data_IF_064649999384
#
_entry.id   IF_064649999384
#
_cell.length_a   1.000
_cell.length_b   1.000
_cell.length_c   1.000
_cell.angle_alpha   90.00
_cell.angle_beta   90.00
_cell.angle_gamma   90.00
#
_symmetry.space_group_name_H-M   'P 1'
#
loop_
_entity.id
_entity.type
_entity.pdbx_description
1 polymer ?
#
# COMPACT_ATOMS: atom_id res chain seq x y z
N UNK A 1 -9.03 18.67 -9.50
CA UNK A 1 -7.89 18.90 -8.79
C UNK A 1 -7.70 17.57 -7.95
N UNK A 2 -6.71 16.72 -7.08
CA UNK A 2 -6.81 15.97 -6.54
C UNK A 2 -6.07 16.23 -4.94
N UNK A 3 -7.25 16.30 -4.02
CA UNK A 3 -7.20 16.71 -2.43
C UNK A 3 -7.01 15.50 -2.17
N UNK A 4 -6.46 14.88 -0.58
CA UNK A 4 -6.38 13.76 0.58
C UNK A 4 -7.38 14.52 1.15
N UNK A 5 -8.68 13.14 1.06
CA UNK A 5 -9.76 13.29 1.69
C UNK A 5 -9.63 12.06 3.42
N UNK A 6 -10.17 13.00 4.48
CA UNK A 6 -10.36 11.58 5.50
C UNK A 6 -11.13 11.02 5.16
N UNK A 7 -10.35 9.56 5.31
CA UNK A 7 -11.49 7.99 4.93
C UNK A 7 -11.54 6.79 6.67
N UNK A 8 -12.18 6.43 6.68
CA UNK A 8 -12.56 4.98 7.75
C UNK A 8 -11.99 3.83 7.54
N UNK A 9 -11.31 2.95 7.82
CA UNK A 9 -11.03 1.51 6.99
C UNK A 9 -11.55 0.95 6.58
N UNK A 10 -13.41 1.05 7.15
CA UNK A 10 -14.30 0.56 6.91
C UNK A 10 -14.75 1.13 5.51
N UNK A 11 -14.55 2.28 5.24
CA UNK A 11 -15.45 2.87 3.95
C UNK A 11 -14.39 2.89 2.72
N UNK A 12 -12.33 2.33 3.11
CA UNK A 12 -11.87 2.42 2.46
C UNK A 12 -11.44 0.82 1.90
N UNK A 13 -11.83 0.29 2.71
CA UNK A 13 -12.00 -1.62 2.28
C UNK A 13 -13.57 -1.91 1.58
N UNK A 14 -14.33 -1.05 1.92
CA UNK A 14 -15.72 -1.21 0.90
C UNK A 14 -15.25 -0.46 -0.44
N UNK A 15 -14.67 0.63 -0.44
CA UNK A 15 -14.19 1.19 -2.20
C UNK A 15 -13.03 -0.13 -2.79
N UNK A 16 -12.11 -0.68 -1.68
CA UNK A 16 -11.45 -1.70 -2.22
C UNK A 16 -12.42 -2.47 -2.60
N UNK A 17 -13.37 -3.17 -2.40
CA UNK A 17 -14.23 -4.62 -2.73
C UNK A 17 -14.81 -4.06 -3.83
N UNK A 18 -15.27 -2.86 -4.00
CA UNK A 18 -15.77 -2.62 -5.31
C UNK A 18 -15.39 -2.35 -6.56
N UNK A 19 -13.76 -2.07 -6.53
CA UNK A 19 -12.85 -1.96 -7.60
C UNK A 19 -11.42 -2.92 -7.65
N UNK A 20 -11.68 -4.11 -6.58
CA UNK A 20 -11.05 -5.08 -6.74
C UNK A 20 -12.05 -6.90 -6.31
N UNK A 21 -12.24 -6.95 -7.16
CA UNK A 21 -13.06 -8.18 -6.56
C UNK A 21 -12.42 -9.63 -6.44
N UNK A 22 -10.90 -9.48 -6.16
CA UNK A 22 -10.60 -10.69 -5.47
C UNK A 22 -9.83 -10.57 -4.29
N UNK A 23 -10.11 -9.53 -3.78
CA UNK A 23 -9.21 -8.47 -2.41
C UNK A 23 -9.86 -8.58 -1.15
N UNK A 24 -9.57 -9.44 -0.33
CA UNK A 24 -10.19 -9.43 1.04
C UNK A 24 -9.96 -8.24 1.65
N UNK A 25 -11.00 -8.08 2.56
CA UNK A 25 -10.77 -6.42 3.18
C UNK A 25 -9.66 -6.86 4.67
N UNK A 26 -9.09 -5.86 4.65
CA UNK A 26 -8.10 -5.56 5.23
C UNK A 26 -9.05 -5.29 6.95
N UNK A 27 -8.00 -6.45 7.68
CA UNK A 27 -8.72 -6.52 9.20
C UNK A 27 -8.14 -5.17 10.07
N UNK A 28 -7.15 -5.01 10.12
CA UNK A 28 -6.48 -3.41 10.77
C UNK A 28 -5.70 -2.54 10.25
N UNK A 29 -5.77 -1.51 10.44
CA UNK A 29 -5.11 -0.60 9.86
C UNK A 29 -3.94 0.66 10.77
N UNK A 30 -3.27 1.33 10.36
CA UNK A 30 -3.07 2.58 11.19
C UNK A 30 -3.30 3.90 10.97
N UNK A 31 -3.62 4.01 9.66
CA UNK A 31 -4.43 4.95 8.94
C UNK A 31 -4.96 4.79 7.62
N UNK A 32 -6.14 4.95 7.06
CA UNK A 32 -6.07 5.25 5.42
C UNK A 32 -6.45 6.70 5.04
N UNK A 33 -6.04 6.97 3.88
CA UNK A 33 -6.18 8.04 3.46
C UNK A 33 -6.97 7.88 1.69
N UNK A 34 -8.21 8.94 1.48
CA UNK A 34 -9.10 9.10 0.68
C UNK A 34 -7.95 10.36 -0.29
N UNK A 35 -8.30 9.66 -2.08
CA UNK A 35 -8.26 10.51 -2.65
C UNK A 35 -9.55 10.98 -3.44
N UNK A 36 -9.54 12.35 -3.54
CA UNK A 36 -10.60 13.18 -4.13
C UNK A 36 -10.33 13.83 -5.07
N UNK A 37 -11.03 13.50 -6.34
CA UNK A 37 -11.03 14.51 -7.79
C UNK A 37 -12.70 14.93 -7.72
N UNK A 38 -12.34 16.17 -7.82
CA UNK A 38 -14.25 16.88 -8.66
C UNK A 38 -15.25 16.66 -8.18
N UNK A 39 -15.34 16.50 -6.39
CA UNK A 39 -15.78 15.68 -5.15
C UNK A 39 -15.83 14.50 -5.49
N UNK A 40 -15.58 13.27 -5.74
CA UNK A 40 -15.47 12.24 -6.31
C UNK A 40 -14.51 11.54 -5.34
N UNK A 41 -14.56 10.46 -4.55
CA UNK A 41 -13.81 9.54 -3.99
C UNK A 41 -13.32 8.84 -5.11
N UNK A 42 -11.87 9.28 -5.85
CA UNK A 42 -10.95 8.24 -7.12
C UNK A 42 -10.33 7.19 -6.43
N UNK A 43 -9.42 7.08 -5.32
CA UNK A 43 -9.14 6.28 -4.74
C UNK A 43 -8.45 6.24 -3.22
N UNK A 44 -7.86 5.24 -2.63
CA UNK A 44 -7.92 5.15 -1.63
C UNK A 44 -6.79 3.92 -0.90
N UNK A 45 -5.65 4.50 0.13
CA UNK A 45 -4.97 4.16 0.99
C UNK A 45 -4.81 3.14 1.89
N UNK A 46 -4.21 2.24 2.44
CA UNK A 46 -3.98 1.31 3.61
C UNK A 46 -3.01 0.99 3.99
N UNK A 47 -2.85 1.48 5.18
CA UNK A 47 -1.41 1.53 5.90
C UNK A 47 -1.32 0.93 7.30
N UNK A 48 -0.61 -0.44 7.13
CA UNK A 48 -0.31 -1.04 8.54
C UNK A 48 1.30 -1.50 9.08
N UNK A 49 0.95 -2.68 9.81
CA UNK A 49 1.81 -2.92 10.47
C UNK A 49 2.29 -4.03 9.21
N UNK A 50 3.78 -4.16 9.02
CA UNK A 50 3.76 -5.28 7.82
C UNK A 50 3.42 -6.45 7.89
N UNK A 51 3.05 -7.19 6.90
CA UNK A 51 2.55 -8.59 7.13
C UNK A 51 3.91 -9.47 7.47
N UNK A 52 5.14 -9.07 6.98
CA UNK A 52 6.95 -9.81 7.10
C UNK A 52 7.16 -9.33 8.78
N UNK A 53 6.93 -10.69 9.67
CA UNK A 53 7.23 -10.41 11.12
C UNK A 53 9.05 -9.67 11.20
N UNK A 54 10.04 -10.25 10.31
CA UNK A 54 11.15 -9.73 10.05
C UNK A 54 11.39 -8.12 9.96
N UNK A 55 10.26 -7.74 9.05
CA UNK A 55 10.08 -6.18 8.94
C UNK A 55 9.12 -5.48 9.73
N UNK A 56 8.71 -5.74 10.62
CA UNK A 56 7.54 -5.84 11.60
C UNK A 56 8.32 -4.93 13.08
N UNK A 57 9.28 -3.92 13.14
CA UNK A 57 10.81 -3.63 13.64
C UNK A 57 9.85 -2.27 14.43
N UNK A 58 8.57 -2.38 14.37
CA UNK A 58 8.09 -0.85 15.02
C UNK A 58 8.55 0.41 14.49
N UNK A 59 9.27 0.25 13.41
CA UNK A 59 9.48 1.58 12.65
C UNK A 59 9.42 1.73 11.06
N UNK A 60 8.33 0.22 11.29
CA UNK A 60 8.45 0.37 9.48
C UNK A 60 7.09 0.09 9.42
N UNK A 61 6.05 1.01 8.31
CA UNK A 61 5.12 0.76 7.93
C UNK A 61 4.83 0.00 6.57
N UNK A 62 3.94 -0.32 6.80
CA UNK A 62 3.45 -1.16 5.23
C UNK A 62 2.11 -0.56 4.75
N UNK A 63 2.25 -0.63 3.21
CA UNK A 63 1.24 -0.37 2.52
C UNK A 63 0.56 -1.55 1.67
N UNK A 64 -0.68 -1.47 2.32
CA UNK A 64 -1.26 -3.12 2.44
C UNK A 64 -2.35 -3.05 1.50
N UNK A 65 -3.08 -1.84 1.01
CA UNK A 65 -4.06 -1.59 -0.32
C UNK A 65 -3.60 -0.52 -0.55
N UNK A 66 -3.72 -0.26 -1.91
CA UNK A 66 -3.95 0.77 -2.62
C UNK A 66 -4.74 0.41 -4.22
N UNK A 67 -6.17 0.78 -4.45
CA UNK A 67 -7.18 1.17 -4.94
C UNK A 67 -7.67 2.75 -5.47
N UNK A 68 -7.67 2.26 -6.99
CA UNK A 68 -7.90 3.35 -7.85
C UNK A 68 -8.94 3.43 -8.67
N UNK A 69 -9.59 4.67 -9.00
CA UNK A 69 -10.71 4.20 -10.31
C UNK A 69 -9.77 4.38 -11.89
N UNK A 70 -8.75 4.68 -11.72
CA UNK A 70 -7.49 5.00 -12.85
C UNK A 70 -7.50 6.41 -12.85
N UNK A 71 -7.96 7.14 -12.29
CA UNK A 71 -7.93 8.87 -12.20
C UNK A 71 -6.28 9.32 -12.22
N UNK A 72 -5.98 9.86 -13.50
CA UNK A 72 -4.62 10.48 -13.57
C UNK A 72 -4.03 10.84 -12.15
N UNK A 73 -2.52 10.37 -12.17
CA UNK A 73 -2.04 10.69 -10.71
C UNK A 73 -1.98 10.23 -9.52
N UNK A 74 -3.71 9.96 -9.38
CA UNK A 74 -4.02 9.53 -7.89
C UNK A 74 -3.11 7.93 -7.61
N UNK A 75 -2.49 7.09 -7.97
CA UNK A 75 -1.63 6.67 -7.58
C UNK A 75 -0.97 7.41 -6.68
N UNK A 76 0.10 7.74 -7.33
CA UNK A 76 1.62 8.32 -7.21
C UNK A 76 0.80 9.57 -5.96
N UNK A 77 -0.11 10.30 -6.35
CA UNK A 77 -0.46 10.97 -4.84
C UNK A 77 -0.68 10.30 -3.69
N UNK A 78 -1.54 9.06 -3.63
CA UNK A 78 -1.44 8.48 -2.31
C UNK A 78 -0.29 7.78 -2.23
N UNK A 79 0.31 7.33 -2.37
CA UNK A 79 1.69 6.85 -2.16
C UNK A 79 2.54 7.29 -1.60
N UNK A 80 2.58 9.41 -2.00
CA UNK A 80 3.20 10.07 -1.46
C UNK A 80 2.85 11.14 -0.11
N UNK A 81 1.19 10.63 -0.03
CA UNK A 81 0.76 11.42 1.12
C UNK A 81 0.60 10.13 2.34
N UNK A 82 0.87 9.00 1.86
CA UNK A 82 0.64 8.01 2.88
C UNK A 82 2.80 7.70 3.32
N UNK A 83 3.75 8.29 2.65
CA UNK A 83 5.25 8.49 3.00
C UNK A 83 4.98 9.54 4.32
N UNK A 84 4.35 10.90 3.72
CA UNK A 84 4.23 11.82 4.29
C UNK A 84 3.54 12.00 6.17
N UNK A 85 2.95 10.74 5.65
CA UNK A 85 1.77 10.55 7.21
C UNK A 85 2.80 9.70 8.12
N UNK A 86 3.40 8.85 7.22
CA UNK A 86 4.72 7.78 8.22
C UNK A 86 5.09 8.40 8.78
N UNK A 87 6.36 9.01 7.79
CA UNK A 87 7.40 10.08 8.49
C UNK A 87 6.76 11.41 9.45
N UNK A 88 5.50 11.97 9.36
CA UNK A 88 4.86 12.47 11.00
C UNK A 88 4.46 11.70 12.03
N UNK A 89 4.53 10.51 11.94
CA UNK A 89 4.26 9.88 12.84
C UNK A 89 5.09 9.01 13.43
N UNK A 90 6.40 9.28 12.62
CA UNK A 90 7.88 9.07 13.46
C UNK A 90 8.56 7.28 12.68
N UNK A 91 7.72 7.26 11.84
CA UNK A 91 8.16 5.49 11.10
C UNK A 91 9.17 5.84 10.41
N UNK A 92 10.25 5.00 10.22
CA UNK A 92 11.93 5.43 9.63
C UNK A 92 11.77 4.66 7.97
N UNK A 93 10.75 4.29 7.79
CA UNK A 93 10.95 3.69 6.64
C UNK A 93 9.20 3.19 6.40
N UNK A 94 8.44 3.31 4.60
CA UNK A 94 7.44 2.57 4.49
C UNK A 94 7.66 1.34 3.31
N UNK A 95 7.14 0.38 3.38
CA UNK A 95 6.98 -0.34 2.12
C UNK A 95 5.86 -0.45 1.37
N UNK A 96 6.11 -1.58 0.36
CA UNK A 96 4.67 -2.08 -0.43
C UNK A 96 5.05 -3.19 -1.42
N UNK A 97 4.37 -4.03 -1.57
CA UNK A 97 4.71 -5.09 -3.07
C UNK A 97 3.85 -4.53 -4.42
N UNK A 98 4.26 -5.26 -5.10
CA UNK A 98 4.04 -5.34 -6.47
C UNK A 98 3.85 -6.59 -7.04
N UNK A 99 2.87 -7.07 -7.91
CA UNK A 99 3.90 -8.41 -8.63
C UNK A 99 4.83 -7.87 -9.48
N UNK A 100 5.48 -8.86 -9.96
CA UNK A 100 6.27 -8.55 -10.81
C UNK A 100 6.35 -8.08 -12.27
N UNK A 101 5.36 -8.07 -12.63
CA UNK A 101 4.37 -7.85 -13.67
C UNK A 101 3.90 -6.61 -13.62
N UNK A 102 3.67 -5.96 -12.88
CA UNK A 102 3.26 -4.46 -12.60
C UNK A 102 4.60 -3.57 -13.00
N UNK A 103 4.42 -2.48 -13.52
CA UNK A 103 5.28 -1.81 -13.77
C UNK A 103 5.71 -0.84 -12.48
N UNK A 104 5.20 -0.53 -11.91
CA UNK A 104 5.85 0.00 -10.62
C UNK A 104 6.34 1.89 -10.98
N UNK A 105 5.65 2.01 -12.25
CA UNK A 105 5.89 3.42 -12.42
C UNK A 105 5.37 4.93 -11.40
N UNK A 106 4.05 4.12 -10.62
CA UNK A 106 3.45 5.25 -9.75
C UNK A 106 4.35 5.63 -8.40
N UNK A 107 5.26 4.39 -8.19
CA UNK A 107 6.04 4.27 -6.74
C UNK A 107 7.56 4.76 -7.22
N UNK A 108 7.47 4.70 -8.64
CA UNK A 108 9.39 5.51 -8.97
C UNK A 108 8.83 7.01 -9.14
N UNK A 109 7.74 7.31 -9.45
CA UNK A 109 7.48 8.97 -9.15
C UNK A 109 7.12 9.38 -7.89
N UNK A 110 6.57 8.49 -7.74
CA UNK A 110 6.61 9.10 -5.44
C UNK A 110 8.33 9.15 -4.79
N UNK A 111 8.91 8.50 -6.06
CA UNK A 111 10.50 8.48 -5.14
C UNK A 111 10.38 6.96 -4.32
N UNK A 112 10.09 6.14 -4.40
CA UNK A 112 10.06 5.04 -3.77
C UNK A 112 11.15 4.30 -4.57
N UNK A 113 11.81 3.55 -4.17
CA UNK A 113 12.95 2.52 -5.09
C UNK A 113 12.56 0.96 -4.27
N UNK A 114 12.83 0.21 -5.60
CA UNK A 114 12.90 -0.81 -5.47
C UNK A 114 14.10 -1.97 -5.37
N UNK A 115 13.74 -2.66 -4.34
CA UNK A 115 14.29 -3.29 -3.42
C UNK A 115 14.38 -4.50 -4.17
N UNK A 116 14.26 -4.94 -5.37
CA UNK A 116 14.87 -6.33 -5.89
C UNK A 116 12.96 -7.49 -5.72
N UNK A 117 13.12 -8.90 -6.15
CA UNK A 117 12.21 -9.51 -5.53
C UNK A 117 12.40 -9.79 -4.27
N UNK A 118 11.11 -10.01 -3.26
CA UNK A 118 10.89 -10.63 -2.34
C UNK A 118 9.41 -11.05 -2.13
N UNK A 119 9.38 -11.75 -1.22
CA UNK A 119 8.60 -13.34 -1.02
C UNK A 119 9.03 -14.19 -1.51
N UNK A 120 7.82 -15.61 -1.83
CA UNK A 120 8.18 -16.03 -2.14
C UNK A 120 6.63 -16.44 -3.23
N UNK A 121 6.66 -17.52 -4.27
CA UNK A 121 5.47 -17.72 -5.23
C UNK A 121 4.09 -17.73 -4.35
N UNK A 122 4.13 -18.16 -3.52
CA UNK A 122 2.73 -18.69 -2.24
C UNK A 122 3.41 -18.62 -0.91
N UNK A 123 2.36 -18.48 -0.07
CA UNK A 123 2.41 -18.33 1.01
C UNK A 123 2.71 -20.11 1.72
N UNK A 124 3.71 -19.93 2.60
CA UNK A 124 4.43 -21.41 3.16
C UNK A 124 4.13 -21.66 4.39
N UNK A 125 3.75 -22.83 4.88
CA UNK A 125 4.10 -23.10 6.20
C UNK A 125 2.60 -22.67 6.99
N UNK A 126 2.84 -23.55 8.05
CA UNK A 126 1.69 -24.00 9.00
C UNK A 126 0.13 -23.15 9.29
N UNK A 127 0.41 -21.95 8.31
CA UNK A 127 -0.31 -19.94 8.47
C UNK A 127 -0.87 -20.22 6.72
N UNK A 128 -0.35 -21.15 6.19
CA UNK A 128 -0.54 -20.92 4.65
C UNK A 128 -2.03 -20.69 4.48
N UNK A 129 -2.72 -19.75 3.76
CA UNK A 129 -4.35 -19.53 3.79
C UNK A 129 -4.79 -20.86 3.19
N UNK A 130 -6.30 -21.39 3.23
CA UNK A 130 -6.65 -22.50 2.44
C UNK A 130 -6.69 -22.77 0.72
N UNK A 131 -7.31 -20.99 0.75
CA UNK A 131 -7.26 -20.53 -1.04
C UNK A 131 -6.07 -19.47 -1.19
N UNK A 132 -5.59 -19.71 -2.56
CA UNK A 132 -4.74 -18.77 -2.86
C UNK A 132 -4.94 -17.24 -3.22
N UNK A 133 -4.64 -16.19 -2.00
CA UNK A 133 -5.19 -14.97 -2.13
C UNK A 133 -5.05 -13.96 -2.98
N UNK A 134 -4.02 -14.35 -3.83
CA UNK A 134 -3.05 -13.61 -4.79
C UNK A 134 -2.80 -14.56 -5.74
N UNK A 135 -2.81 -14.15 -7.45
CA UNK A 135 -1.44 -15.32 -8.15
C UNK A 135 -0.30 -15.42 -7.81
N UNK A 136 0.03 -16.71 -7.62
CA UNK A 136 1.65 -17.63 -7.52
C UNK A 136 2.27 -16.80 -8.30
N UNK A 137 2.60 -15.73 -8.36
CA UNK A 137 3.95 -14.80 -8.81
C UNK A 137 4.88 -14.02 -8.31
N UNK A 138 6.09 -13.96 -8.17
CA UNK A 138 7.21 -13.43 -7.40
C UNK A 138 6.87 -11.62 -7.42
N UNK A 139 6.76 -11.03 -6.21
CA UNK A 139 6.66 -10.05 -6.24
C UNK A 139 7.89 -8.84 -6.20
N UNK A 140 7.95 -7.39 -6.24
CA UNK A 140 8.85 -6.54 -5.75
C UNK A 140 8.76 -5.86 -4.67
N UNK A 141 9.42 -5.73 -3.74
CA UNK A 141 9.11 -5.19 -2.47
C UNK A 141 9.94 -3.71 -2.97
N UNK A 142 9.35 -2.54 -2.58
CA UNK A 142 9.61 -1.48 -3.03
C UNK A 142 9.60 -0.56 -1.26
N UNK A 143 10.82 0.41 -1.29
CA UNK A 143 10.84 1.05 0.07
C UNK A 143 10.95 2.48 -0.32
N UNK A 144 10.10 3.45 0.72
CA UNK A 144 10.86 4.76 0.43
C UNK A 144 10.91 4.99 2.42
N UNK A 145 12.71 5.52 2.10
CA UNK A 145 13.30 6.13 3.59
C UNK A 145 12.30 6.81 3.91
N UNK A 146 11.90 7.29 4.95
CA UNK A 146 11.20 8.46 5.45
C UNK A 146 11.48 9.88 6.25
N UNK A 147 12.97 9.12 7.22
CA UNK A 147 13.66 10.36 7.48
C UNK A 147 14.63 10.98 6.77
N UNK A 148 14.74 12.12 6.94
CA UNK A 148 16.02 12.92 6.43
C UNK A 148 16.94 13.11 7.59
N UNK A 149 18.33 12.79 6.97
CA UNK A 149 19.12 12.82 8.08
C UNK A 149 19.18 14.41 8.67
N UNK A 150 18.64 14.91 9.74
CA UNK A 150 19.19 15.84 10.32
C UNK A 150 20.67 16.38 9.92
#
# INVERSE_FOLDING_TARGET
MLRLRPISLRDANEYVRQHHRHHKPVAGHKFSIGCEADGELVGVIIAGRPVSRYLDDGFTLEVTRLCTNGAKNACSFLYGAAARAAAAMGYKRIITYTLESENGASLRASGWICQGKAGGLRWTGKRQPKEDQYPAQMKLRYEKQLRKTC
#
